data_IF_516248335727
#
_entry.id   IF_516248335727
#
_cell.length_a   1.000
_cell.length_b   1.000
_cell.length_c   1.000
_cell.angle_alpha   90.00
_cell.angle_beta   90.00
_cell.angle_gamma   90.00
#
_symmetry.space_group_name_H-M   'P 1'
#
loop_
_entity.id
_entity.type
_entity.pdbx_description
1 polymer ?
#
# COMPACT_ATOMS: atom_id res chain seq x y z
N UNK A 1 -10.84 38.08 -10.99
CA UNK A 1 -11.54 38.86 -11.37
C UNK A 1 -12.42 38.55 -12.73
N UNK A 2 -13.21 38.76 -13.31
CA UNK A 2 -14.75 38.15 -14.34
C UNK A 2 -13.68 39.58 -15.27
N UNK A 3 -12.57 38.58 -16.50
CA UNK A 3 -12.68 39.86 -17.74
C UNK A 3 -14.04 40.36 -18.26
N UNK A 4 -14.27 41.32 -18.22
CA UNK A 4 -15.66 42.10 -18.69
C UNK A 4 -15.36 41.86 -20.52
N UNK A 5 -15.65 41.39 -21.20
CA UNK A 5 -16.19 40.80 -23.00
C UNK A 5 -15.93 42.35 -23.36
N UNK A 6 -16.82 43.79 -22.93
CA UNK A 6 -16.38 44.53 -23.71
C UNK A 6 -14.70 45.41 -23.74
N UNK A 7 -14.44 45.16 -22.46
CA UNK A 7 -13.10 45.23 -22.47
C UNK A 7 -11.96 44.59 -23.08
N UNK A 8 -12.48 43.30 -23.11
CA UNK A 8 -11.30 42.53 -23.84
C UNK A 8 -11.48 42.55 -25.48
N UNK A 9 -12.89 42.75 -25.55
CA UNK A 9 -12.97 43.27 -27.58
C UNK A 9 -12.06 44.35 -27.89
N UNK A 10 -12.68 45.57 -27.13
CA UNK A 10 -11.73 46.61 -27.83
C UNK A 10 -10.03 46.70 -26.98
N UNK A 11 -10.32 45.92 -26.44
CA UNK A 11 -8.66 45.43 -26.46
C UNK A 11 -7.98 44.94 -27.11
N UNK A 12 -8.63 43.97 -28.05
CA UNK A 12 -8.47 43.03 -29.13
C UNK A 12 -8.39 44.41 -30.29
N UNK A 13 -9.41 45.04 -30.55
CA UNK A 13 -9.31 45.54 -31.31
C UNK A 13 -7.79 46.88 -31.47
N UNK A 14 -7.87 47.48 -30.28
CA UNK A 14 -6.85 48.27 -30.34
C UNK A 14 -5.61 48.37 -30.63
N UNK A 15 -5.00 46.61 -29.88
CA UNK A 15 -3.95 46.19 -30.27
C UNK A 15 -3.81 45.67 -31.86
N UNK A 16 -4.83 45.61 -32.54
CA UNK A 16 -4.37 45.16 -33.89
C UNK A 16 -5.32 46.17 -34.91
N UNK A 17 -5.53 47.12 -34.41
CA UNK A 17 -5.62 48.33 -35.42
C UNK A 17 -7.38 47.68 -36.03
N UNK A 18 -8.60 46.93 -35.18
CA UNK A 18 -9.82 46.57 -35.76
C UNK A 18 -10.75 47.32 -35.47
N UNK A 19 -11.39 48.05 -36.65
CA UNK A 19 -12.74 48.72 -36.48
C UNK A 19 -14.28 48.12 -35.98
N UNK A 20 -14.31 47.23 -36.48
CA UNK A 20 -15.38 46.17 -36.65
C UNK A 20 -15.42 45.34 -35.51
N UNK A 21 -16.01 44.55 -35.40
CA UNK A 21 -16.25 43.35 -34.91
C UNK A 21 -16.50 42.12 -36.07
N UNK A 22 -16.64 42.42 -36.68
CA UNK A 22 -16.41 41.15 -37.73
C UNK A 22 -15.00 41.08 -37.84
N UNK A 23 -13.98 41.96 -37.67
CA UNK A 23 -12.43 41.71 -38.25
C UNK A 23 -12.30 40.76 -36.88
N UNK A 24 -12.41 41.31 -35.68
CA UNK A 24 -12.48 40.38 -34.55
C UNK A 24 -13.17 38.73 -34.46
N UNK A 25 -13.83 38.91 -35.11
CA UNK A 25 -14.54 37.76 -35.50
C UNK A 25 -13.47 37.05 -36.45
N UNK A 26 -13.02 37.68 -37.48
CA UNK A 26 -12.57 36.83 -38.10
C UNK A 26 -10.87 36.53 -37.61
N UNK A 27 -10.63 37.18 -36.56
CA UNK A 27 -9.28 36.79 -36.52
C UNK A 27 -9.38 35.76 -34.93
N UNK A 28 -10.47 35.69 -34.75
CA UNK A 28 -10.67 34.46 -34.00
C UNK A 28 -11.34 33.19 -34.15
N UNK A 29 -11.40 33.36 -35.60
CA UNK A 29 -12.06 31.97 -36.47
C UNK A 29 -13.62 31.51 -36.14
N UNK A 30 -13.76 32.87 -35.19
CA UNK A 30 -15.62 32.68 -34.98
C UNK A 30 -16.43 33.29 -35.65
N UNK A 31 -17.84 33.41 -35.54
CA UNK A 31 -18.80 34.20 -36.65
C UNK A 31 -18.82 35.50 -35.58
N UNK A 32 -19.21 36.32 -36.28
CA UNK A 32 -19.71 38.21 -35.75
C UNK A 32 -20.81 37.46 -34.38
N UNK A 33 -22.00 36.66 -35.19
CA UNK A 33 -23.11 36.10 -34.05
C UNK A 33 -22.27 35.76 -32.42
N UNK A 34 -21.10 35.04 -32.72
CA UNK A 34 -20.53 34.59 -31.63
C UNK A 34 -19.99 35.68 -30.58
N UNK A 35 -19.72 36.54 -31.49
CA UNK A 35 -18.67 37.80 -30.46
C UNK A 35 -19.82 38.66 -29.98
N UNK A 36 -20.88 39.17 -30.03
CA UNK A 36 -22.28 39.66 -30.06
C UNK A 36 -22.74 38.78 -28.52
N UNK A 37 -22.99 37.34 -28.76
CA UNK A 37 -23.01 36.48 -27.76
C UNK A 37 -22.12 37.02 -26.21
N UNK A 38 -20.76 36.92 -26.81
CA UNK A 38 -20.28 37.11 -25.55
C UNK A 38 -19.98 38.85 -24.79
N UNK A 39 -20.57 39.49 -25.57
CA UNK A 39 -20.52 41.15 -25.49
C UNK A 39 -21.86 40.75 -24.22
N UNK A 40 -22.78 40.43 -25.21
CA UNK A 40 -24.47 40.21 -24.24
C UNK A 40 -24.27 39.30 -23.16
N UNK A 41 -23.95 38.39 -23.02
CA UNK A 41 -23.41 37.17 -21.85
C UNK A 41 -22.20 37.37 -20.98
N UNK A 42 -21.50 38.60 -21.31
CA UNK A 42 -20.21 38.93 -20.60
C UNK A 42 -19.19 37.85 -20.56
N UNK A 43 -19.15 36.58 -20.87
CA UNK A 43 -18.62 35.72 -21.04
C UNK A 43 -17.73 35.34 -22.35
N UNK A 44 -16.60 35.16 -22.23
CA UNK A 44 -15.44 34.64 -23.08
C UNK A 44 -14.86 33.38 -22.59
N UNK A 45 -14.74 32.06 -23.65
CA UNK A 45 -14.13 30.89 -23.61
C UNK A 45 -12.80 31.25 -23.40
N UNK A 46 -12.02 30.50 -22.21
CA UNK A 46 -10.87 30.55 -21.76
C UNK A 46 -9.93 30.77 -22.93
N UNK A 47 -10.48 29.69 -24.16
CA UNK A 47 -9.74 29.46 -25.11
C UNK A 47 -8.70 30.47 -25.67
N UNK A 48 -9.90 31.35 -26.11
CA UNK A 48 -9.55 32.82 -26.68
C UNK A 48 -8.97 34.37 -25.72
N UNK A 49 -9.67 33.86 -24.51
CA UNK A 49 -8.38 34.76 -23.43
C UNK A 49 -6.75 34.37 -23.20
N UNK A 50 -6.71 33.45 -23.75
CA UNK A 50 -5.26 32.77 -23.43
C UNK A 50 -4.51 32.91 -24.86
N UNK A 51 -5.53 33.26 -26.00
CA UNK A 51 -4.69 33.73 -27.48
C UNK A 51 -4.18 34.53 -27.46
N UNK A 52 -4.52 36.06 -26.84
CA UNK A 52 -4.57 37.31 -26.79
C UNK A 52 -3.50 37.93 -25.98
N UNK A 53 -2.87 36.98 -24.99
CA UNK A 53 -1.64 37.46 -24.09
C UNK A 53 -2.17 38.74 -23.45
N UNK A 54 -2.27 38.34 -22.43
CA UNK A 54 -2.46 39.19 -21.09
C UNK A 54 -1.11 39.67 -21.35
N UNK A 55 -0.99 40.72 -20.59
CA UNK A 55 0.74 41.61 -20.08
C UNK A 55 1.68 40.84 -19.24
N UNK A 56 3.00 41.07 -19.19
CA UNK A 56 3.66 40.81 -18.33
C UNK A 56 3.31 40.42 -16.90
N UNK A 57 2.12 41.53 -16.29
CA UNK A 57 1.53 41.34 -14.84
C UNK A 57 1.24 40.14 -14.77
N UNK A 58 0.11 39.55 -15.87
CA UNK A 58 -1.10 38.82 -15.32
C UNK A 58 -0.10 37.13 -16.16
N UNK A 59 1.05 36.99 -16.18
CA UNK A 59 2.00 35.70 -16.20
C UNK A 59 2.56 35.71 -14.36
N UNK A 60 2.79 36.90 -14.11
CA UNK A 60 3.24 36.89 -12.66
C UNK A 60 1.99 36.41 -11.66
N UNK A 61 1.04 36.94 -11.67
CA UNK A 61 -0.08 36.48 -10.82
C UNK A 61 -0.34 35.42 -10.84
N UNK A 62 -0.49 35.01 -11.96
CA UNK A 62 -0.57 33.41 -12.45
C UNK A 62 -0.13 32.30 -11.58
N UNK A 63 1.40 33.07 -12.17
CA UNK A 63 2.76 31.96 -11.61
C UNK A 63 2.84 32.05 -9.69
N UNK A 64 2.25 33.13 -9.07
CA UNK A 64 1.79 33.15 -7.80
C UNK A 64 0.42 32.20 -7.34
N UNK A 65 -0.50 32.20 -8.17
CA UNK A 65 -1.47 31.10 -8.09
C UNK A 65 -0.71 29.93 -8.04
N UNK A 66 -0.74 29.43 -9.07
CA UNK A 66 0.34 28.09 -9.17
C UNK A 66 1.16 27.95 -8.14
N UNK A 67 2.10 28.88 -8.04
CA UNK A 67 2.97 28.59 -6.60
C UNK A 67 2.07 28.54 -4.92
N UNK A 68 1.16 28.88 -4.87
CA UNK A 68 0.16 29.03 -3.83
C UNK A 68 -0.72 27.64 -3.93
N UNK A 69 -1.30 26.99 -5.21
CA UNK A 69 -1.99 25.86 -5.17
C UNK A 69 -0.74 24.74 -4.91
N UNK A 70 0.05 24.43 -5.86
CA UNK A 70 1.61 24.01 -5.84
C UNK A 70 1.51 23.63 -4.38
N UNK A 71 1.82 24.74 -3.54
CA UNK A 71 2.43 24.61 -1.73
C UNK A 71 0.77 23.90 -0.91
N UNK A 72 0.24 24.42 -1.17
CA UNK A 72 -1.54 23.43 -0.74
C UNK A 72 -1.35 22.18 -0.82
N UNK A 73 -0.98 21.86 -2.18
CA UNK A 73 -0.79 20.34 -2.31
C UNK A 73 0.06 19.68 -1.76
N UNK A 74 1.51 20.06 -1.77
CA UNK A 74 2.55 19.77 -1.02
C UNK A 74 1.84 19.23 0.11
N UNK A 75 1.55 20.39 1.11
CA UNK A 75 1.01 20.40 2.21
C UNK A 75 -0.21 19.52 2.71
N UNK A 76 -1.06 19.18 1.89
CA UNK A 76 -1.62 18.14 1.94
C UNK A 76 -1.21 16.47 1.62
N UNK A 77 -0.57 16.61 1.23
CA UNK A 77 0.74 15.31 0.51
C UNK A 77 1.32 14.73 1.85
N UNK A 78 1.87 16.18 2.51
CA UNK A 78 2.66 15.56 3.56
C UNK A 78 1.61 15.58 4.91
N UNK A 79 0.62 15.54 4.89
CA UNK A 79 -0.43 15.27 5.79
C UNK A 79 -0.98 13.81 6.04
N UNK A 80 -1.55 13.71 4.98
CA UNK A 80 -1.70 12.26 4.18
C UNK A 80 -0.07 10.98 4.62
N UNK A 81 0.62 11.70 4.16
CA UNK A 81 1.58 10.63 4.30
C UNK A 81 1.84 10.56 6.07
N UNK A 82 1.82 11.51 6.97
CA UNK A 82 2.01 11.19 7.74
C UNK A 82 1.10 10.37 8.67
N UNK A 83 -0.65 10.82 8.41
CA UNK A 83 -1.70 9.76 8.64
C UNK A 83 -1.60 8.83 8.50
N UNK A 84 -0.97 8.08 6.81
CA UNK A 84 -0.71 6.75 6.95
C UNK A 84 0.18 6.15 7.58
N UNK A 85 1.79 7.27 8.36
CA UNK A 85 2.60 6.39 8.69
C UNK A 85 1.60 5.88 10.23
N UNK A 86 0.90 7.07 11.03
CA UNK A 86 0.71 6.60 11.75
C UNK A 86 -0.65 5.26 11.76
N UNK A 87 -1.32 5.34 11.14
CA UNK A 87 -2.29 4.30 10.65
C UNK A 87 -1.52 2.76 10.38
N UNK A 88 -0.45 2.84 9.93
CA UNK A 88 0.58 1.45 9.68
C UNK A 88 0.98 1.20 10.48
N UNK A 89 1.49 2.15 11.96
CA UNK A 89 2.30 2.02 13.29
C UNK A 89 0.82 1.48 14.19
N UNK A 90 -0.44 1.78 13.98
CA UNK A 90 -1.38 1.42 14.91
C UNK A 90 -1.63 0.02 14.45
N UNK A 91 -1.95 -0.51 13.66
CA UNK A 91 -2.06 -1.77 12.59
C UNK A 91 -1.14 -2.79 13.04
N UNK A 92 0.36 -2.18 13.02
CA UNK A 92 1.72 -3.37 13.61
C UNK A 92 1.43 -3.61 15.16
N UNK A 93 1.54 -2.57 15.85
CA UNK A 93 0.66 -2.50 17.25
C UNK A 93 -0.25 -3.95 17.04
N UNK A 94 -1.79 -3.54 17.06
CA UNK A 94 -2.69 -4.59 16.86
C UNK A 94 -2.49 -6.03 16.19
N UNK A 95 -1.91 -6.21 15.57
CA UNK A 95 -1.23 -7.53 14.87
C UNK A 95 -0.11 -8.12 15.83
N UNK A 96 0.39 -7.14 16.27
CA UNK A 96 1.52 -8.21 17.40
C UNK A 96 1.08 -8.56 19.00
N UNK A 97 -0.46 -7.51 19.30
CA UNK A 97 -1.06 -7.99 20.36
C UNK A 97 -1.56 -8.96 20.25
N UNK A 98 -2.93 -8.85 19.16
CA UNK A 98 -3.40 -10.00 18.53
C UNK A 98 -2.47 -11.72 18.50
N UNK A 99 -1.24 -11.82 18.37
CA UNK A 99 -0.55 -12.74 18.21
C UNK A 99 0.09 -12.85 19.59
N UNK A 100 0.55 -11.87 20.66
CA UNK A 100 0.99 -12.10 21.82
C UNK A 100 0.14 -13.06 22.52
N UNK A 101 -1.13 -12.69 22.52
CA UNK A 101 -2.58 -13.45 22.83
C UNK A 101 -2.63 -14.88 22.51
N UNK A 102 -1.96 -15.73 21.97
CA UNK A 102 -2.57 -16.89 21.61
C UNK A 102 -1.70 -17.76 22.59
N UNK A 103 -2.66 -18.62 22.52
CA UNK A 103 -2.28 -20.00 23.41
C UNK A 103 -1.32 -20.74 22.65
N UNK A 104 -0.25 -21.63 22.88
CA UNK A 104 0.36 -22.45 22.52
C UNK A 104 1.12 -23.29 23.29
N UNK A 105 1.85 -24.23 22.19
CA UNK A 105 2.49 -25.46 23.57
C UNK A 105 4.18 -25.26 22.63
N UNK A 106 4.23 -24.27 21.56
CA UNK A 106 5.33 -24.18 21.11
C UNK A 106 5.27 -23.05 20.01
N UNK A 107 6.68 -22.14 20.64
CA UNK A 107 6.85 -20.43 19.95
C UNK A 107 8.15 -20.87 19.50
N UNK A 108 8.33 -20.31 17.97
CA UNK A 108 9.19 -20.12 17.68
C UNK A 108 9.63 -18.90 16.96
N UNK A 109 10.61 -18.47 16.77
CA UNK A 109 11.19 -17.32 16.18
C UNK A 109 11.64 -17.87 14.86
N UNK A 110 11.29 -17.06 13.64
CA UNK A 110 12.14 -17.59 12.24
C UNK A 110 12.38 -16.06 11.95
N UNK A 111 14.06 -15.93 11.53
CA UNK A 111 14.65 -15.02 10.56
C UNK A 111 14.84 -15.38 9.05
N UNK A 112 14.34 -14.46 8.07
CA UNK A 112 14.64 -14.58 6.90
C UNK A 112 15.29 -13.63 6.18
N UNK A 113 15.89 -14.22 5.25
CA UNK A 113 16.73 -13.24 3.97
C UNK A 113 16.50 -11.84 4.07
N UNK A 114 14.65 -11.73 3.46
CA UNK A 114 14.01 -10.90 3.31
C UNK A 114 12.49 -11.30 3.03
N UNK A 115 11.90 -10.64 3.34
CA UNK A 115 10.34 -11.04 3.79
C UNK A 115 9.68 -10.13 2.27
N UNK A 116 10.32 -9.19 2.01
CA UNK A 116 9.72 -8.04 1.01
C UNK A 116 10.01 -8.54 -0.39
N UNK A 117 10.71 -9.65 -0.69
CA UNK A 117 10.93 -10.11 -2.40
C UNK A 117 9.41 -10.21 -2.94
N UNK A 118 9.38 -10.23 -4.05
CA UNK A 118 7.95 -10.87 -4.97
C UNK A 118 8.29 -11.76 -4.97
N UNK A 119 9.77 -12.39 -5.23
CA UNK A 119 9.81 -13.79 -6.47
C UNK A 119 10.25 -14.65 -4.94
N UNK A 120 9.65 -15.54 -4.81
CA UNK A 120 9.42 -16.51 -3.22
C UNK A 120 11.04 -17.26 -3.14
N UNK A 121 11.78 -17.61 -4.44
CA UNK A 121 13.12 -18.05 -4.67
C UNK A 121 14.16 -17.07 -3.97
N UNK A 122 13.46 -16.11 -3.70
CA UNK A 122 14.86 -14.85 -2.70
C UNK A 122 14.94 -14.76 -1.51
N UNK A 123 13.50 -15.65 -0.76
CA UNK A 123 13.42 -15.88 0.61
C UNK A 123 13.84 -17.34 0.75
N UNK A 124 15.13 -16.70 1.86
CA UNK A 124 15.50 -17.79 2.56
C UNK A 124 15.15 -18.33 4.42
N UNK A 125 14.97 -19.03 4.70
CA UNK A 125 15.42 -18.86 6.46
C UNK A 125 16.29 -18.94 6.54
N UNK A 126 16.89 -17.67 7.21
CA UNK A 126 18.29 -17.76 7.80
C UNK A 126 18.66 -18.40 8.87
N UNK A 127 17.26 -18.43 9.54
CA UNK A 127 17.90 -19.72 11.12
C UNK A 127 16.08 -19.17 11.80
N UNK A 128 15.72 -20.77 12.58
CA UNK A 128 15.02 -20.72 13.64
C UNK A 128 15.05 -21.30 14.62
N UNK A 129 14.60 -20.34 16.28
CA UNK A 129 15.33 -20.83 16.98
C UNK A 129 13.77 -20.87 18.01
N UNK A 130 13.57 -21.93 18.84
CA UNK A 130 12.48 -22.08 19.94
C UNK A 130 13.17 -21.09 20.78
N UNK A 131 11.67 -20.42 21.39
CA UNK A 131 11.68 -19.60 22.46
C UNK A 131 10.98 -20.25 23.53
N UNK A 132 10.13 -20.86 23.50
CA UNK A 132 9.72 -21.93 24.12
C UNK A 132 8.60 -23.03 23.90
N UNK A 133 8.84 -24.04 24.74
CA UNK A 133 8.27 -25.52 24.53
C UNK A 133 7.67 -26.46 24.90
N UNK A 134 6.41 -26.52 25.03
CA UNK A 134 6.46 -28.17 25.54
C UNK A 134 6.83 -29.46 24.92
N UNK A 135 7.17 -30.83 26.06
CA UNK A 135 7.85 -31.61 25.01
C UNK A 135 6.77 -32.89 24.62
N UNK A 136 5.49 -32.12 23.75
CA UNK A 136 4.21 -32.95 23.47
C UNK A 136 4.81 -33.32 22.28
N UNK A 137 5.82 -33.55 21.56
CA UNK A 137 6.29 -33.98 19.87
C UNK A 137 7.10 -34.89 20.14
N UNK A 138 7.67 -35.22 21.04
CA UNK A 138 8.67 -36.10 21.25
C UNK A 138 10.25 -35.64 21.05
N UNK A 139 10.32 -34.53 19.62
CA UNK A 139 11.72 -34.22 19.23
C UNK A 139 12.35 -33.36 20.26
N UNK A 140 13.65 -33.69 20.17
CA UNK A 140 14.82 -32.22 20.86
C UNK A 140 14.56 -31.47 20.17
N UNK A 141 15.38 -30.13 21.08
CA UNK A 141 15.11 -28.91 20.85
C UNK A 141 15.99 -28.11 19.47
N UNK A 142 17.10 -29.14 19.13
CA UNK A 142 17.99 -29.22 17.92
C UNK A 142 17.12 -29.83 17.03
N UNK A 143 16.35 -30.86 16.93
CA UNK A 143 15.93 -31.86 16.19
C UNK A 143 14.84 -30.85 15.22
N UNK A 144 13.86 -29.88 16.75
CA UNK A 144 12.64 -29.47 16.41
C UNK A 144 13.05 -27.93 15.65
N UNK A 145 14.74 -27.28 16.24
CA UNK A 145 14.77 -26.21 15.17
C UNK A 145 15.13 -26.91 13.94
N UNK A 146 15.54 -27.50 13.28
CA UNK A 146 16.09 -28.21 12.00
C UNK A 146 15.30 -28.35 11.08
N UNK A 147 13.89 -29.31 11.64
CA UNK A 147 12.97 -29.23 11.08
C UNK A 147 12.34 -27.95 10.41
N UNK A 148 12.18 -26.90 11.54
CA UNK A 148 11.65 -25.67 10.91
C UNK A 148 12.73 -24.92 9.92
N UNK A 149 13.93 -25.15 10.18
CA UNK A 149 15.00 -24.65 9.19
C UNK A 149 15.35 -25.36 8.03
N UNK A 150 14.47 -26.41 7.76
CA UNK A 150 14.58 -27.23 6.88
C UNK A 150 12.94 -27.83 6.14
N UNK A 151 12.32 -26.70 6.31
CA UNK A 151 10.92 -27.03 6.54
C UNK A 151 10.66 -27.78 5.24
N UNK A 152 10.57 -27.02 4.06
CA UNK A 152 10.10 -27.99 2.98
C UNK A 152 10.32 -29.46 2.71
N UNK A 153 11.49 -29.61 3.21
CA UNK A 153 12.22 -31.31 3.50
C UNK A 153 11.82 -32.02 4.69
N UNK A 154 10.97 -31.61 5.61
CA UNK A 154 10.95 -31.66 7.23
C UNK A 154 10.13 -33.06 6.80
N UNK A 155 10.01 -33.82 7.94
CA UNK A 155 9.49 -35.03 8.29
C UNK A 155 8.46 -34.73 9.43
N UNK A 156 8.60 -33.13 10.13
CA UNK A 156 7.15 -33.56 10.98
C UNK A 156 6.08 -32.34 10.29
N UNK A 157 5.84 -32.30 9.61
CA UNK A 157 4.63 -31.96 8.50
C UNK A 157 4.54 -33.40 7.15
N UNK A 158 2.95 -33.50 6.72
CA UNK A 158 2.42 -34.23 5.76
C UNK A 158 3.15 -33.27 4.43
N UNK A 159 3.33 -33.99 3.63
CA UNK A 159 3.39 -33.06 2.51
C UNK A 159 2.79 -32.35 1.87
N UNK A 160 1.21 -32.31 1.86
CA UNK A 160 0.30 -31.74 0.90
C UNK A 160 0.01 -30.84 2.06
N UNK A 161 0.07 -30.78 3.52
CA UNK A 161 0.00 -29.91 4.41
C UNK A 161 1.07 -28.49 3.74
N UNK A 162 2.46 -29.07 3.92
CA UNK A 162 3.40 -28.38 3.83
C UNK A 162 2.96 -27.20 2.21
N UNK A 163 2.53 -28.09 1.31
CA UNK A 163 2.49 -27.38 0.07
C UNK A 163 1.06 -26.67 0.44
N UNK A 164 -0.12 -26.35 1.31
CA UNK A 164 -0.99 -25.69 1.28
C UNK A 164 -0.54 -24.86 2.21
N UNK A 165 0.31 -24.68 2.69
CA UNK A 165 0.95 -23.76 4.04
C UNK A 165 1.50 -22.82 3.31
N UNK A 166 2.43 -23.56 1.99
CA UNK A 166 3.36 -22.54 1.93
C UNK A 166 2.31 -21.68 0.43
N UNK A 167 1.57 -21.65 -0.26
CA UNK A 167 0.49 -21.02 -0.85
C UNK A 167 -0.04 -20.21 -0.19
N UNK A 168 -1.10 -20.83 0.99
CA UNK A 168 -1.51 -19.45 1.93
C UNK A 168 -0.47 -18.29 2.31
N UNK A 169 0.81 -19.11 3.02
CA UNK A 169 1.58 -17.73 3.20
C UNK A 169 1.81 -17.00 2.15
N UNK A 170 2.34 -17.47 1.06
CA UNK A 170 2.83 -16.50 -0.44
C UNK A 170 1.45 -15.38 -0.56
N UNK A 171 0.34 -15.74 -0.81
CA UNK A 171 -0.52 -15.16 -0.89
C UNK A 171 -0.81 -14.16 -0.41
N UNK A 172 -0.54 -14.54 1.18
CA UNK A 172 -0.76 -13.19 2.55
C UNK A 172 0.18 -12.54 2.12
N UNK A 173 1.88 -12.91 2.09
CA UNK A 173 2.86 -11.92 2.08
C UNK A 173 2.91 -11.17 0.67
N UNK A 174 2.73 -11.62 -0.88
CA UNK A 174 2.17 -10.42 -1.92
C UNK A 174 1.19 -10.02 -1.35
N UNK A 175 0.10 -10.31 -0.77
CA UNK A 175 -1.36 -9.26 -0.24
C UNK A 175 -0.39 -8.21 0.23
N UNK A 176 0.15 -8.42 1.44
CA UNK A 176 0.66 -7.56 2.35
C UNK A 176 1.11 -6.72 2.14
N UNK A 177 2.54 -6.94 0.92
CA UNK A 177 3.54 -6.35 0.23
C UNK A 177 2.65 -4.97 -0.78
N UNK A 178 1.85 -5.45 -1.69
CA UNK A 178 0.90 -4.39 -2.80
C UNK A 178 0.14 -4.01 -1.94
N UNK A 179 -0.27 -3.95 -0.30
CA UNK A 179 -0.78 -3.26 0.15
C UNK A 179 -0.13 -2.11 1.12
N UNK A 180 1.00 -2.31 1.10
CA UNK A 180 2.20 -1.36 1.45
C UNK A 180 1.72 -1.82 3.14
N UNK A 181 1.54 -3.26 3.66
CA UNK A 181 1.84 -3.65 5.24
C UNK A 181 2.87 -3.93 5.36
N UNK A 182 2.88 -3.55 6.86
CA UNK A 182 4.22 -3.52 7.24
C UNK A 182 4.64 -5.29 8.19
N UNK A 183 3.26 -5.65 8.25
CA UNK A 183 3.13 -7.04 9.09
C UNK A 183 1.61 -7.93 8.38
N UNK A 184 1.82 -8.81 8.70
CA UNK A 184 0.55 -9.72 8.49
C UNK A 184 0.33 -11.41 9.80
N UNK A 185 -0.90 -11.89 9.89
CA UNK A 185 -0.70 -12.81 10.27
C UNK A 185 -1.89 -14.41 9.47
N UNK A 186 -1.05 -15.25 9.88
CA UNK A 186 -1.22 -16.17 9.50
C UNK A 186 -1.66 -17.20 10.03
N UNK A 187 -2.63 -18.01 10.17
CA UNK A 187 -3.34 -19.08 11.14
C UNK A 187 -4.07 -20.45 10.01
N UNK A 188 -3.80 -21.47 10.71
CA UNK A 188 -4.00 -22.82 9.68
C UNK A 188 -4.11 -24.07 11.09
N UNK A 189 -5.01 -24.77 10.66
CA UNK A 189 -5.32 -26.17 11.27
C UNK A 189 -4.45 -27.32 10.38
N UNK A 190 -3.53 -28.09 10.79
CA UNK A 190 -2.67 -28.95 10.38
C UNK A 190 -2.39 -29.71 11.26
N UNK A 191 -1.83 -30.82 10.26
CA UNK A 191 -1.82 -32.42 10.99
C UNK A 191 -0.10 -32.19 10.91
N UNK A 192 0.75 -32.46 12.40
CA UNK A 192 2.03 -32.61 12.49
C UNK A 192 2.59 -34.09 12.64
N UNK A 193 3.20 -34.42 12.70
CA UNK A 193 4.04 -36.03 12.96
C UNK A 193 4.70 -35.85 13.96
N UNK A 194 4.64 -36.71 15.01
CA UNK A 194 5.71 -36.93 16.01
C UNK A 194 6.73 -37.68 16.06
N UNK A 195 8.14 -37.89 16.60
CA UNK A 195 8.75 -38.54 16.65
C UNK A 195 7.99 -40.28 16.52
N UNK A 196 7.91 -40.35 17.25
CA UNK A 196 7.00 -42.15 17.02
C UNK A 196 6.57 -42.00 15.98
N UNK A 197 6.37 -40.98 15.00
CA UNK A 197 5.17 -41.26 13.50
C UNK A 197 4.00 -41.57 13.89
N UNK A 198 3.31 -41.10 15.35
CA UNK A 198 1.87 -40.60 15.42
C UNK A 198 1.62 -39.43 14.86
N UNK A 199 0.14 -39.01 14.19
CA UNK A 199 -0.66 -37.74 13.76
C UNK A 199 -0.82 -36.93 14.83
N UNK A 200 -0.65 -36.05 14.85
CA UNK A 200 -1.49 -34.90 16.16
C UNK A 200 -2.26 -33.25 15.14
N UNK A 201 -2.91 -33.48 15.20
CA UNK A 201 -3.91 -31.78 14.92
C UNK A 201 -2.84 -30.92 15.64
N UNK A 202 -2.89 -29.68 15.36
CA UNK A 202 -2.20 -28.68 15.81
C UNK A 202 -3.10 -27.33 14.94
N UNK A 203 -2.97 -26.34 15.67
CA UNK A 203 -3.12 -24.75 15.22
C UNK A 203 -1.93 -24.52 15.26
N UNK A 204 -1.60 -23.85 13.45
CA UNK A 204 -0.39 -23.60 13.42
C UNK A 204 -0.65 -21.38 12.93
N UNK A 205 0.08 -21.04 13.77
CA UNK A 205 -0.78 -19.41 13.74
C UNK A 205 0.90 -18.40 14.00
N UNK A 206 1.14 -17.81 12.76
CA UNK A 206 2.24 -17.35 12.71
C UNK A 206 2.28 -15.42 12.38
N UNK A 207 2.57 -14.94 13.19
CA UNK A 207 3.04 -13.40 12.55
C UNK A 207 4.08 -12.65 12.01
N UNK A 208 4.10 -12.52 11.24
CA UNK A 208 5.23 -11.53 10.30
C UNK A 208 5.21 -10.64 10.50
N UNK A 209 6.88 -9.99 10.21
CA UNK A 209 6.88 -8.58 10.39
C UNK A 209 8.41 -8.39 9.18
N UNK A 210 7.29 -7.82 8.27
CA UNK A 210 8.13 -7.56 7.10
C UNK A 210 9.60 -6.69 7.21
N UNK A 211 9.42 -5.33 8.33
CA UNK A 211 10.19 -4.75 8.44
C UNK A 211 11.37 -5.27 8.99
N UNK A 212 11.04 -6.01 9.59
CA UNK A 212 12.74 -6.98 10.80
C UNK A 212 12.58 -7.99 9.72
N UNK A 213 11.35 -8.66 8.80
CA UNK A 213 11.88 -10.03 8.30
C UNK A 213 12.33 -11.50 9.52
N UNK A 214 10.96 -11.10 10.03
CA UNK A 214 10.97 -11.92 11.33
C UNK A 214 9.60 -12.53 11.36
N UNK A 215 9.34 -13.89 11.44
CA UNK A 215 8.25 -14.63 12.00
C UNK A 215 7.71 -14.91 13.44
N UNK A 216 6.99 -14.52 13.71
CA UNK A 216 6.71 -15.62 15.41
C UNK A 216 5.48 -16.47 15.17
N UNK A 217 5.78 -18.15 15.27
CA UNK A 217 5.61 -18.85 15.25
C UNK A 217 4.87 -19.41 16.30
N UNK A 218 3.54 -19.73 16.42
CA UNK A 218 2.99 -20.23 17.73
C UNK A 218 2.41 -21.36 17.20
N UNK A 219 2.74 -22.80 17.76
CA UNK A 219 1.95 -24.05 17.84
C UNK A 219 1.23 -24.47 18.86
N UNK A 220 -0.40 -24.54 19.15
CA UNK A 220 -0.69 -25.11 19.57
C UNK A 220 -0.96 -26.47 19.52
N UNK A 221 -1.03 -27.13 20.07
CA UNK A 221 -1.70 -28.71 19.61
C UNK A 221 -2.77 -29.30 20.59
N UNK A 222 -4.33 -29.73 19.56
CA UNK A 222 -5.15 -29.77 20.03
C UNK A 222 -5.25 -31.41 20.73
N UNK A 223 -4.74 -32.35 20.24
CA UNK A 223 -5.06 -33.15 20.84
C UNK A 223 -4.47 -33.08 22.58
N UNK A 224 -3.76 -32.32 23.55
CA UNK A 224 -3.43 -31.85 24.96
C UNK A 224 -4.97 -31.10 25.56
N UNK A 225 -5.74 -31.20 24.76
CA UNK A 225 -7.08 -30.40 24.92
C UNK A 225 -7.96 -31.64 25.35
N UNK A 226 -8.01 -32.98 25.16
CA UNK A 226 -8.91 -34.26 25.54
C UNK A 226 -8.33 -34.68 26.72
N UNK A 227 -7.45 -34.35 27.39
CA UNK A 227 -6.68 -35.38 28.57
C UNK A 227 -7.35 -34.72 29.98
N UNK A 228 -8.04 -33.57 29.97
CA UNK A 228 -8.57 -33.10 30.94
C UNK A 228 -10.35 -34.12 31.42
#
# INVERSE_FOLDING_TARGET
>A
MSINADNFIEGVKNKYNFITNKQVAEHFGVTRARISQWLKTNKIPLKYLNSEGQTISDSEEKAKLYQAVIKRQLDHISLLEKKLKEFKSKRKIFYKEVADNWQYDVKLVTKFSSLNELEPSEIKTVKTTIEDRNDYLGYTKEEFEDHFNNWATSSLFIQEEVYLLSQSHEKRRITAIRNAMDSFTLSNKIQMIKKDGSLVWAIYRSYYNLSENVAITKIQILDSLNKE
#
